data_IF_089434050137
#
_entry.id   IF_089434050137
#
_cell.length_a   1.000
_cell.length_b   1.000
_cell.length_c   1.000
_cell.angle_alpha   90.00
_cell.angle_beta   90.00
_cell.angle_gamma   90.00
#
_symmetry.space_group_name_H-M   'P 1'
#
loop_
_entity.id
_entity.type
_entity.pdbx_description
1 polymer ?
#
# COMPACT_ATOMS: atom_id res chain seq x y z
N UNK A 1 -9.24 -0.85 26.05
CA UNK A 1 -10.88 -1.34 25.79
C UNK A 1 -10.99 -2.38 25.34
N UNK A 2 -11.91 -3.02 25.94
CA UNK A 2 -12.58 -4.66 25.16
C UNK A 2 -13.91 -5.40 25.06
N UNK A 3 -14.32 -5.70 24.31
CA UNK A 3 -15.69 -6.05 24.21
C UNK A 3 -15.84 -7.85 24.51
N UNK A 4 -16.63 -7.83 25.86
CA UNK A 4 -16.55 -8.94 26.49
C UNK A 4 -18.04 -9.89 26.17
N UNK A 5 -18.19 -10.79 25.69
CA UNK A 5 -19.41 -11.94 26.08
C UNK A 5 -19.30 -12.82 26.71
N UNK A 6 -20.21 -12.71 27.88
CA UNK A 6 -20.30 -13.71 29.00
C UNK A 6 -20.77 -15.06 28.67
N UNK A 7 -20.40 -16.00 29.23
CA UNK A 7 -21.00 -17.10 28.87
C UNK A 7 -22.94 -17.16 29.81
N UNK A 8 -23.70 -17.55 29.00
CA UNK A 8 -25.07 -17.78 28.91
C UNK A 8 -26.14 -16.32 29.07
N UNK A 9 -25.21 -15.58 28.43
CA UNK A 9 -25.88 -13.94 28.50
C UNK A 9 -25.75 -13.46 26.59
N UNK A 10 -26.41 -13.37 26.35
CA UNK A 10 -26.51 -12.81 24.41
C UNK A 10 -25.82 -11.63 24.07
N UNK A 11 -25.33 -10.85 25.11
CA UNK A 11 -25.14 -9.13 25.33
C UNK A 11 -23.73 -9.19 25.25
N UNK A 12 -23.30 -8.13 24.32
CA UNK A 12 -21.44 -7.61 24.31
C UNK A 12 -21.54 -6.66 25.14
N UNK A 13 -20.53 -7.06 26.36
CA UNK A 13 -20.49 -5.82 27.22
C UNK A 13 -19.09 -5.12 27.03
N UNK A 14 -18.89 -3.57 27.12
CA UNK A 14 -17.36 -2.84 26.89
C UNK A 14 -16.95 -3.02 28.60
N UNK A 15 -15.85 -3.26 28.62
CA UNK A 15 -14.36 -3.49 29.98
C UNK A 15 -13.32 -2.76 29.29
N UNK A 16 -13.21 -2.12 30.64
CA UNK A 16 -12.15 -1.24 30.61
C UNK A 16 -10.97 -2.34 30.68
N UNK A 17 -9.64 -1.89 30.12
CA UNK A 17 -8.60 -2.85 30.04
C UNK A 17 -7.58 -2.44 30.83
N UNK A 18 -6.58 -3.18 31.58
CA UNK A 18 -5.77 -2.79 32.51
C UNK A 18 -4.75 -1.72 31.76
N UNK A 19 -4.73 -0.52 32.63
CA UNK A 19 -3.53 0.76 32.32
C UNK A 19 -2.28 -0.31 32.26
N UNK A 20 -1.44 0.06 30.81
CA UNK A 20 -0.07 -0.76 31.17
C UNK A 20 1.20 0.32 30.88
N UNK A 21 1.45 0.46 31.27
CA UNK A 21 2.86 1.77 31.72
C UNK A 21 3.94 1.54 30.11
N UNK A 22 4.48 2.65 29.44
CA UNK A 22 5.39 2.36 28.31
C UNK A 22 6.47 1.60 29.23
N UNK A 23 6.93 1.66 30.11
CA UNK A 23 8.10 1.10 30.71
C UNK A 23 7.59 0.00 30.86
N UNK A 24 6.67 -1.03 30.96
CA UNK A 24 6.11 -2.15 31.24
C UNK A 24 6.13 -2.94 30.02
N UNK A 25 5.15 -2.09 28.83
CA UNK A 25 6.02 -2.73 27.48
C UNK A 25 7.11 -2.78 27.06
N UNK A 26 8.07 -2.00 27.28
CA UNK A 26 9.33 -2.14 26.90
C UNK A 26 9.77 -3.09 27.57
N UNK A 27 9.83 -3.52 29.07
CA UNK A 27 10.21 -4.61 29.67
C UNK A 27 9.84 -5.86 28.97
N UNK A 28 8.62 -6.08 29.05
CA UNK A 28 8.18 -7.16 27.77
C UNK A 28 8.41 -7.75 26.73
N UNK A 29 8.86 -6.63 25.86
CA UNK A 29 9.10 -6.72 24.11
C UNK A 29 10.48 -6.83 24.38
N UNK A 30 11.59 -6.11 25.03
CA UNK A 30 12.85 -6.60 25.14
C UNK A 30 12.92 -8.01 25.56
N UNK A 31 12.50 -8.35 26.76
CA UNK A 31 12.62 -9.90 26.71
C UNK A 31 12.09 -10.63 25.95
N UNK A 32 11.19 -10.35 25.22
CA UNK A 32 10.97 -11.45 24.04
C UNK A 32 12.38 -11.32 23.10
N UNK A 33 12.57 -10.09 22.30
CA UNK A 33 13.51 -9.78 21.21
C UNK A 33 14.82 -10.57 22.33
N UNK A 34 15.23 -10.35 23.24
CA UNK A 34 16.21 -11.44 23.60
C UNK A 34 16.15 -13.15 23.78
N UNK A 35 15.00 -13.46 23.39
CA UNK A 35 14.98 -14.90 23.25
C UNK A 35 14.89 -15.06 21.61
N UNK A 36 14.28 -14.30 20.44
CA UNK A 36 14.69 -14.68 19.15
C UNK A 36 14.56 -13.51 18.56
N UNK A 37 15.00 -13.23 17.17
CA UNK A 37 14.92 -12.47 16.58
C UNK A 37 13.48 -12.11 16.13
N UNK A 38 12.78 -11.06 15.64
CA UNK A 38 11.42 -11.18 15.10
C UNK A 38 11.19 -11.53 13.59
N UNK A 39 10.09 -12.32 13.29
CA UNK A 39 9.87 -12.56 11.66
C UNK A 39 8.64 -11.50 11.90
N UNK A 40 9.64 -10.64 10.96
CA UNK A 40 8.16 -9.03 10.53
C UNK A 40 7.97 -9.91 9.24
N UNK A 41 6.59 -9.88 9.22
CA UNK A 41 5.94 -10.13 7.73
C UNK A 41 6.65 -9.10 6.90
N UNK A 42 6.57 -9.01 5.68
CA UNK A 42 7.46 -7.60 4.81
C UNK A 42 6.14 -7.40 3.88
N UNK A 43 4.85 -8.32 3.55
CA UNK A 43 3.87 -7.32 3.03
C UNK A 43 2.94 -6.29 4.21
N UNK A 44 3.34 -6.33 5.55
CA UNK A 44 3.02 -4.96 6.63
C UNK A 44 3.68 -4.00 6.33
N UNK A 45 5.16 -4.52 6.61
CA UNK A 45 6.20 -3.51 6.57
C UNK A 45 6.23 -2.77 5.21
N UNK A 46 6.06 -3.36 3.72
CA UNK A 46 5.92 -2.90 3.30
C UNK A 46 4.90 -2.09 2.79
N UNK A 47 3.54 -2.15 3.21
CA UNK A 47 2.20 -1.48 3.53
C UNK A 47 2.95 -0.23 4.30
N UNK A 48 3.05 -0.14 5.48
CA UNK A 48 3.46 0.93 6.28
C UNK A 48 4.67 1.66 5.47
N UNK A 49 5.56 1.45 4.90
CA UNK A 49 6.38 1.84 4.31
C UNK A 49 5.88 3.43 2.88
N UNK A 50 4.61 1.90 2.27
CA UNK A 50 4.18 2.91 1.20
C UNK A 50 3.28 3.71 1.28
N UNK A 51 2.31 3.51 2.70
CA UNK A 51 1.66 4.53 3.38
C UNK A 51 1.90 5.57 3.87
N UNK A 52 3.49 5.31 4.20
CA UNK A 52 3.99 6.70 4.50
C UNK A 52 4.86 7.52 3.66
N UNK A 53 5.24 6.96 2.74
CA UNK A 53 5.78 7.64 1.46
C UNK A 53 4.52 8.01 0.67
N UNK A 54 3.38 7.38 0.49
CA UNK A 54 2.45 8.07 -0.02
C UNK A 54 1.88 9.31 1.10
N UNK A 55 1.57 9.33 2.10
CA UNK A 55 1.42 10.72 3.35
C UNK A 55 2.36 11.44 3.00
N UNK A 56 3.77 10.94 2.90
CA UNK A 56 4.54 12.44 2.54
C UNK A 56 4.87 13.18 1.24
N UNK A 57 4.19 12.27 0.16
CA UNK A 57 4.12 13.18 -1.31
C UNK A 57 2.86 13.43 -1.23
N UNK A 58 1.72 13.52 -0.43
CA UNK A 58 0.30 14.06 -0.30
C UNK A 58 -0.14 13.65 -2.13
N UNK A 59 0.32 12.50 -2.29
CA UNK A 59 -0.68 11.79 -3.28
C UNK A 59 -1.29 10.81 -2.92
N UNK A 60 -2.73 11.28 -2.78
CA UNK A 60 -3.85 9.95 -2.31
C UNK A 60 -3.96 9.18 -3.57
N UNK A 61 -2.91 7.78 -3.30
CA UNK A 61 -2.74 6.84 -4.25
C UNK A 61 -3.78 6.29 -4.94
N UNK A 62 -4.49 6.89 -6.33
CA UNK A 62 -5.70 6.17 -6.87
C UNK A 62 -6.10 4.72 -6.86
N UNK A 63 -7.13 4.70 -6.35
CA UNK A 63 -7.96 3.57 -6.02
C UNK A 63 -8.03 2.35 -7.44
N UNK A 64 -7.43 2.95 -8.34
CA UNK A 64 -7.14 2.19 -9.83
C UNK A 64 -5.65 2.18 -10.24
N UNK A 65 -5.26 2.98 -9.73
CA UNK A 65 -3.60 2.59 -9.64
C UNK A 65 -3.19 1.08 -9.90
N UNK A 66 -3.48 0.44 -8.95
CA UNK A 66 -2.78 -1.09 -8.75
C UNK A 66 -3.32 -1.77 -10.04
N UNK A 67 -4.78 -1.26 -10.76
CA UNK A 67 -5.10 -2.29 -11.90
C UNK A 67 -4.37 -1.71 -13.39
N UNK A 68 -3.86 -0.23 -13.03
CA UNK A 68 -3.28 0.72 -13.89
C UNK A 68 -1.88 -0.04 -14.36
N UNK A 69 -1.01 -0.28 -13.16
CA UNK A 69 0.37 -1.26 -13.22
C UNK A 69 -0.21 -2.84 -13.88
N UNK A 70 -0.96 -3.25 -13.51
CA UNK A 70 -1.04 -4.14 -14.16
C UNK A 70 -1.16 -3.80 -15.25
N UNK A 71 -1.95 -3.50 -15.99
CA UNK A 71 -2.46 -3.07 -17.24
C UNK A 71 -0.67 -2.94 -18.23
N UNK A 72 -0.19 -1.96 -17.60
CA UNK A 72 1.07 -1.13 -18.05
C UNK A 72 1.86 -2.38 -18.36
N UNK A 73 2.14 -3.32 -17.29
CA UNK A 73 2.90 -4.94 -17.35
C UNK A 73 2.58 -5.71 -18.33
N UNK A 74 1.21 -5.49 -18.43
CA UNK A 74 0.65 -6.87 -19.32
C UNK A 74 0.87 -6.19 -20.43
N UNK A 75 0.07 -4.88 -20.95
CA UNK A 75 0.10 -4.44 -22.29
C UNK A 75 1.57 -4.28 -22.92
N UNK A 76 2.78 -3.78 -22.06
CA UNK A 76 4.49 -2.99 -22.04
C UNK A 76 4.02 -1.47 -23.45
N UNK A 77 3.06 -1.04 -22.78
CA UNK A 77 2.87 0.41 -23.25
C UNK A 77 2.45 0.97 -22.02
N UNK A 78 2.84 2.36 -21.95
CA UNK A 78 2.35 3.24 -20.95
C UNK A 78 2.06 4.37 -21.35
N UNK A 79 0.54 4.87 -21.56
CA UNK A 79 0.16 5.91 -22.08
C UNK A 79 -1.26 6.99 -21.54
N UNK A 80 -1.28 8.02 -21.00
CA UNK A 80 -2.69 8.41 -20.52
C UNK A 80 -4.06 7.74 -21.53
N UNK A 81 -4.15 8.16 -22.38
CA UNK A 81 -4.78 7.58 -23.04
C UNK A 81 -5.23 6.30 -23.19
N UNK A 82 -4.70 5.44 -22.89
CA UNK A 82 -4.76 3.87 -22.70
C UNK A 82 -5.44 3.73 -21.29
N UNK A 83 -4.60 4.15 -20.10
CA UNK A 83 -5.53 3.92 -19.02
C UNK A 83 -7.17 4.83 -18.96
N UNK A 84 -7.29 6.05 -19.98
CA UNK A 84 -8.50 6.44 -19.50
C UNK A 84 -9.56 5.19 -20.47
N UNK A 85 -9.26 4.97 -21.72
CA UNK A 85 -10.02 3.94 -22.29
C UNK A 85 -10.23 2.55 -21.38
N UNK A 86 -9.29 1.72 -20.69
CA UNK A 86 -8.92 0.48 -19.69
C UNK A 86 -9.63 0.41 -18.68
N UNK A 87 -9.32 1.75 -17.88
CA UNK A 87 -9.82 1.85 -16.69
C UNK A 87 -11.55 2.69 -16.11
N UNK A 88 -11.97 3.44 -17.54
CA UNK A 88 -12.44 4.86 -17.62
C UNK A 88 -12.59 5.66 -16.43
N UNK A 89 -11.54 6.13 -16.37
CA UNK A 89 -11.07 7.59 -15.58
C UNK A 89 -10.93 8.54 -16.60
N UNK A 90 -10.95 9.66 -16.06
CA UNK A 90 -10.73 10.86 -16.40
C UNK A 90 -9.01 11.28 -16.78
N UNK A 91 -8.73 12.35 -17.57
CA UNK A 91 -7.50 12.28 -18.20
C UNK A 91 -6.70 12.87 -16.87
N UNK A 92 -6.84 13.81 -15.74
CA UNK A 92 -5.88 13.95 -14.46
C UNK A 92 -5.82 12.78 -14.04
N UNK A 93 -6.98 11.93 -13.93
CA UNK A 93 -6.30 10.71 -12.64
C UNK A 93 -5.39 10.12 -13.68
N UNK A 94 -5.47 9.65 -14.68
CA UNK A 94 -4.94 8.72 -15.51
C UNK A 94 -3.28 9.24 -15.52
N UNK A 95 -3.24 10.62 -15.84
CA UNK A 95 -1.62 11.53 -16.01
C UNK A 95 -0.96 11.25 -14.29
N UNK A 96 -1.59 11.47 -13.42
CA UNK A 96 -1.00 11.29 -11.91
C UNK A 96 -0.65 9.98 -11.78
N UNK A 97 -1.65 8.56 -12.56
CA UNK A 97 -1.43 7.66 -12.49
C UNK A 97 0.76 6.98 -13.19
N UNK A 98 0.74 7.42 -14.86
CA UNK A 98 1.34 7.29 -15.40
C UNK A 98 2.55 8.30 -14.42
N UNK A 99 2.54 9.35 -13.87
CA UNK A 99 4.02 10.49 -13.20
C UNK A 99 3.85 9.67 -12.22
N UNK A 100 3.29 8.65 -11.42
CA UNK A 100 3.52 7.96 -10.26
C UNK A 100 4.08 6.87 -10.38
N UNK A 101 3.75 5.81 -11.84
CA UNK A 101 4.66 4.85 -12.12
C UNK A 101 6.00 5.24 -12.82
N UNK A 102 6.31 6.91 -13.23
CA UNK A 102 7.74 6.85 -13.38
C UNK A 102 8.42 6.87 -11.84
N UNK A 103 7.92 7.64 -11.20
CA UNK A 103 8.86 7.81 -10.08
C UNK A 103 8.73 6.23 -9.28
N UNK A 104 7.98 5.76 -9.58
CA UNK A 104 8.24 4.41 -9.05
C UNK A 104 9.16 3.52 -9.32
N UNK A 105 10.11 3.89 -11.07
CA UNK A 105 10.36 3.28 -11.90
C UNK A 105 9.99 1.99 -12.98
N UNK A 106 8.84 2.11 -12.79
CA UNK A 106 8.22 1.35 -13.45
C UNK A 106 7.53 1.57 -15.29
N UNK A 107 7.55 3.07 -15.39
CA UNK A 107 7.79 3.28 -16.64
C UNK A 107 8.88 4.33 -16.69
N UNK A 108 9.62 4.34 -17.86
CA UNK A 108 10.48 5.16 -18.62
C UNK A 108 9.77 6.79 -18.75
N UNK A 109 10.96 7.59 -18.74
CA UNK A 109 10.69 9.00 -18.94
C UNK A 109 9.61 9.65 -20.05
N UNK A 110 9.02 9.86 -19.86
CA UNK A 110 8.19 10.59 -21.17
C UNK A 110 8.99 11.24 -22.40
N UNK A 111 9.14 10.49 -23.95
CA UNK A 111 9.86 11.07 -24.93
C UNK A 111 8.66 12.38 -25.56
N UNK A 112 7.83 12.19 -25.45
CA UNK A 112 6.34 13.19 -25.66
C UNK A 112 6.10 12.71 -27.07
N UNK A 113 6.62 11.70 -27.87
CA UNK A 113 5.85 11.38 -29.06
C UNK A 113 5.55 9.78 -29.09
N UNK A 114 6.07 9.18 -28.02
CA UNK A 114 5.66 7.45 -28.16
C UNK A 114 5.22 7.23 -26.63
N UNK A 115 4.90 5.86 -26.94
CA UNK A 115 4.25 5.07 -25.46
C UNK A 115 5.31 5.14 -24.75
N UNK A 116 4.98 5.36 -23.21
CA UNK A 116 6.77 5.69 -22.57
C UNK A 116 7.04 3.89 -22.47
N UNK A 117 8.41 3.56 -22.41
CA UNK A 117 9.28 2.18 -22.22
C UNK A 117 8.62 1.92 -21.07
N UNK A 118 8.39 0.54 -20.58
CA UNK A 118 7.76 -0.16 -19.29
C UNK A 118 8.73 -1.08 -19.02
N UNK A 119 9.53 -0.67 -17.39
CA UNK A 119 10.23 -1.69 -16.78
C UNK A 119 9.99 -2.59 -16.01
N UNK A 120 10.06 -4.05 -16.25
CA UNK A 120 9.54 -5.06 -15.43
C UNK A 120 8.50 -5.51 -16.08
N UNK A 121 8.38 -5.82 -17.60
CA UNK A 121 7.58 -6.63 -18.26
C UNK A 121 7.32 -8.50 -17.68
N UNK A 122 6.41 -8.58 -17.34
CA UNK A 122 6.06 -10.05 -17.77
C UNK A 122 6.39 -10.91 -18.83
N UNK A 123 7.11 -11.23 -18.55
CA UNK A 123 7.36 -12.26 -19.62
C UNK A 123 6.10 -13.47 -19.48
N UNK A 124 5.51 -14.03 -20.67
CA UNK A 124 4.61 -14.70 -20.57
C UNK A 124 5.09 -15.87 -21.60
#
# INVERSE_FOLDING_TARGET
>A
DMLFLPPGVARIMRIHGAFVSEDEIKRVTDFLRSQRKPDYEASIINKMQTEEEAEELGIERDEKYDEAVEIVLNTGQASISMLQRKLRVGYNRAARMIELMEKEGIVGPSDGVRPREVYGRKEI
#
